data_IF_154811312826
#
_entry.id   IF_154811312826
#
_cell.length_a   1.000
_cell.length_b   1.000
_cell.length_c   1.000
_cell.angle_alpha   90.00
_cell.angle_beta   90.00
_cell.angle_gamma   90.00
#
_symmetry.space_group_name_H-M   'P 1'
#
loop_
_entity.id
_entity.type
_entity.pdbx_description
1 polymer ?
#
# COMPACT_ATOMS: atom_id res chain seq x y z
N UNK A 1 -6.12 -9.88 -23.39
CA UNK A 1 -5.52 -9.28 -22.53
C UNK A 1 -6.71 -8.82 -21.86
N UNK A 2 -6.51 -8.92 -20.53
CA UNK A 2 -7.58 -8.74 -19.72
C UNK A 2 -7.94 -6.94 -19.08
N UNK A 3 -8.73 -6.40 -18.91
CA UNK A 3 -8.95 -4.81 -18.86
C UNK A 3 -7.94 -4.39 -17.55
N UNK A 4 -7.93 -5.40 -16.17
CA UNK A 4 -6.74 -5.08 -15.31
C UNK A 4 -5.52 -5.25 -15.70
N UNK A 5 -4.97 -6.11 -16.80
CA UNK A 5 -3.92 -6.32 -17.29
C UNK A 5 -3.42 -4.88 -17.97
N UNK A 6 -4.29 -4.56 -18.60
CA UNK A 6 -4.06 -3.25 -20.00
C UNK A 6 -3.92 -2.21 -19.18
N UNK A 7 -4.67 -2.11 -17.31
CA UNK A 7 -4.87 -0.95 -16.84
C UNK A 7 -3.18 -0.97 -15.99
N UNK A 8 -2.91 -2.02 -15.49
CA UNK A 8 -1.40 -2.06 -14.63
C UNK A 8 -0.69 -1.47 -15.50
N UNK A 9 -0.29 -2.02 -16.75
CA UNK A 9 0.93 -1.89 -17.66
C UNK A 9 0.93 -0.20 -18.24
N UNK A 10 -0.39 0.37 -18.25
CA UNK A 10 -0.52 1.54 -18.55
C UNK A 10 0.46 2.31 -17.21
N UNK A 11 0.08 2.22 -16.13
CA UNK A 11 0.16 2.73 -14.93
C UNK A 11 1.50 2.40 -14.14
N UNK A 12 2.52 1.68 -15.25
CA UNK A 12 3.90 1.78 -14.96
C UNK A 12 4.83 2.86 -14.73
N UNK A 13 5.29 3.61 -14.24
CA UNK A 13 6.71 4.35 -13.93
C UNK A 13 8.30 3.46 -14.05
N UNK A 14 9.13 4.46 -14.32
CA UNK A 14 10.40 3.93 -13.98
C UNK A 14 10.70 2.74 -13.28
N UNK A 15 10.61 2.22 -12.11
CA UNK A 15 10.81 1.41 -11.23
C UNK A 15 9.84 0.29 -10.60
N UNK A 16 8.49 0.38 -11.62
CA UNK A 16 7.66 -0.61 -11.15
C UNK A 16 5.98 0.28 -11.07
N UNK A 17 5.04 -0.16 -10.88
CA UNK A 17 3.71 0.22 -10.46
C UNK A 17 3.62 0.94 -9.22
N UNK A 18 3.47 2.86 -9.06
CA UNK A 18 3.27 3.52 -7.92
C UNK A 18 2.01 3.28 -6.89
N UNK A 19 2.49 2.66 -5.83
CA UNK A 19 1.39 2.54 -4.94
C UNK A 19 -0.07 3.17 -4.77
N UNK A 20 0.62 4.53 -5.24
CA UNK A 20 -0.80 6.00 -5.43
C UNK A 20 -1.26 5.27 -6.56
N UNK A 21 -0.71 5.12 -7.34
CA UNK A 21 -1.39 4.95 -9.28
C UNK A 21 -2.51 3.26 -8.65
N UNK A 22 -1.53 2.15 -7.78
CA UNK A 22 -2.41 1.19 -7.91
C UNK A 22 -3.78 1.41 -7.43
N UNK A 23 -3.61 1.76 -6.33
CA UNK A 23 -4.56 2.54 -5.24
C UNK A 23 -6.17 3.35 -6.01
N UNK A 24 -5.09 3.89 -7.13
CA UNK A 24 -6.18 4.67 -8.26
C UNK A 24 -6.58 4.19 -9.15
N UNK A 25 -6.10 2.98 -9.90
CA UNK A 25 -6.95 1.97 -10.51
C UNK A 25 -8.21 1.14 -10.03
N UNK A 26 -7.62 1.58 -9.16
CA UNK A 26 -8.26 0.16 -7.76
C UNK A 26 -9.60 1.07 -7.96
N UNK A 27 -9.76 1.83 -7.33
CA UNK A 27 -11.00 3.40 -7.14
C UNK A 27 -11.59 3.29 -8.86
N UNK A 28 -10.68 3.55 -9.53
CA UNK A 28 -11.30 3.60 -11.08
C UNK A 28 -12.09 3.01 -11.61
N UNK A 29 -11.81 2.07 -11.41
CA UNK A 29 -12.42 0.37 -11.87
C UNK A 29 -13.17 -0.61 -11.19
N UNK A 30 -13.41 0.36 -9.95
CA UNK A 30 -13.96 -0.42 -8.80
C UNK A 30 -13.71 -1.69 -8.48
N UNK A 31 -12.17 -1.90 -8.98
CA UNK A 31 -11.69 -3.06 -7.99
C UNK A 31 -11.18 -2.63 -6.96
N UNK A 32 -11.22 -4.12 -6.46
CA UNK A 32 -10.21 -4.41 -4.59
C UNK A 32 -8.50 -3.68 -4.88
N UNK A 33 -7.77 -3.29 -3.98
CA UNK A 33 -6.52 -3.26 -4.08
C UNK A 33 -5.80 -4.41 -4.27
N UNK A 34 -6.19 -5.06 -3.79
CA UNK A 34 -5.80 -6.86 -3.74
C UNK A 34 -5.95 -7.57 -5.15
N UNK A 35 -6.78 -7.65 -6.08
CA UNK A 35 -6.74 -7.25 -7.55
C UNK A 35 -5.75 -6.71 -8.48
N UNK A 36 -5.76 -5.63 -8.40
CA UNK A 36 -4.51 -4.73 -8.72
C UNK A 36 -3.35 -5.50 -8.53
N UNK A 37 -3.05 -5.74 -7.07
CA UNK A 37 -1.79 -6.20 -6.59
C UNK A 37 -0.86 -7.70 -6.94
N UNK A 38 -2.57 -8.75 -7.16
CA UNK A 38 -2.54 -9.81 -7.46
C UNK A 38 -2.07 -9.87 -9.29
N UNK A 39 -2.63 -8.99 -10.06
CA UNK A 39 -2.59 -8.36 -11.09
C UNK A 39 -1.02 -8.07 -11.46
N UNK A 40 -0.41 -7.55 -10.84
CA UNK A 40 1.13 -6.53 -10.35
C UNK A 40 1.99 -7.87 -10.51
N UNK A 41 1.53 -8.52 -9.56
CA UNK A 41 2.26 -10.02 -9.47
C UNK A 41 2.00 -11.18 -10.30
N UNK A 42 0.92 -11.36 -10.91
CA UNK A 42 0.58 -12.27 -11.96
C UNK A 42 1.79 -11.50 -13.55
N UNK A 43 2.06 -10.05 -13.29
CA UNK A 43 2.51 -9.85 -14.39
C UNK A 43 4.34 -9.50 -14.32
N UNK A 44 4.66 -10.04 -12.95
CA UNK A 44 6.06 -9.76 -12.41
C UNK A 44 6.38 -8.54 -12.68
N UNK A 45 5.65 -7.83 -11.97
CA UNK A 45 5.62 -6.19 -11.69
C UNK A 45 5.55 -5.62 -10.04
N UNK A 46 6.67 -5.25 -9.94
CA UNK A 46 6.85 -4.62 -8.33
C UNK A 46 6.20 -3.45 -8.05
N UNK A 47 5.48 -3.44 -7.16
CA UNK A 47 5.05 -2.12 -6.32
C UNK A 47 6.24 -1.13 -5.71
N UNK A 48 5.85 0.27 -6.31
CA UNK A 48 6.93 1.41 -6.21
C UNK A 48 6.35 2.15 -5.68
N UNK A 49 7.57 3.13 -4.54
CA UNK A 49 6.85 4.23 -3.96
C UNK A 49 5.67 4.33 -3.41
N UNK A 50 5.88 3.13 -2.29
CA UNK A 50 5.04 2.69 -1.20
C UNK A 50 4.67 4.40 -0.56
N UNK A 51 3.17 3.96 -0.36
CA UNK A 51 2.33 4.63 0.61
C UNK A 51 2.60 5.10 2.22
N UNK A 52 3.16 3.63 2.56
CA UNK A 52 3.49 3.41 3.85
C UNK A 52 4.77 3.53 4.07
N UNK A 53 5.87 3.99 3.21
CA UNK A 53 6.83 4.13 3.00
C UNK A 53 7.95 2.96 3.74
N UNK A 54 7.48 1.38 3.16
CA UNK A 54 8.32 0.15 4.14
C UNK A 54 9.16 -0.26 2.75
N UNK A 55 9.27 0.22 1.38
CA UNK A 55 9.40 -0.10 0.46
C UNK A 55 9.37 0.29 -1.27
N UNK A 56 10.51 0.39 -1.88
CA UNK A 56 9.95 1.08 -3.11
C UNK A 56 10.42 2.31 -3.71
N UNK A 57 11.23 2.80 -2.66
CA UNK A 57 12.02 3.90 -3.68
C UNK A 57 13.23 3.19 -3.77
N UNK A 58 13.75 2.98 -4.79
CA UNK A 58 14.57 3.04 -6.04
C UNK A 58 15.63 4.16 -6.15
N UNK A 59 15.62 5.54 -5.67
CA UNK A 59 16.43 6.77 -5.64
C UNK A 59 16.90 6.95 -3.96
N UNK A 60 16.61 6.02 -2.98
CA UNK A 60 17.10 6.42 -1.64
C UNK A 60 17.94 5.30 -1.87
N UNK A 61 19.12 5.14 -1.24
CA UNK A 61 19.95 4.21 -0.61
C UNK A 61 19.63 3.14 0.40
N UNK A 62 18.66 3.57 1.30
CA UNK A 62 18.15 3.26 2.14
C UNK A 62 16.50 2.71 2.00
N UNK A 63 16.73 1.30 2.08
CA UNK A 63 15.55 0.60 2.18
C UNK A 63 14.10 1.84 2.94
N UNK A 64 12.92 2.39 2.98
CA UNK A 64 12.20 2.99 3.46
C UNK A 64 12.73 4.44 4.28
N UNK A 65 10.96 5.53 3.80
CA UNK A 65 11.26 6.27 4.29
C UNK A 65 10.86 7.15 5.42
N UNK A 66 10.22 5.65 6.21
CA UNK A 66 9.79 6.23 7.44
C UNK A 66 11.19 5.60 8.44
N UNK A 67 10.73 6.24 9.38
CA UNK A 67 11.84 5.74 11.24
C UNK A 67 10.61 4.99 11.58
N UNK A 68 11.04 4.19 12.72
CA UNK A 68 9.84 3.62 13.58
C UNK A 68 10.27 4.33 14.97
N UNK A 69 9.08 4.55 14.82
CA UNK A 69 8.65 5.03 16.46
C UNK A 69 8.90 4.57 17.44
N UNK A 70 9.39 4.98 18.60
CA UNK A 70 9.81 4.75 19.88
C UNK A 70 8.23 4.07 20.66
N UNK A 71 7.24 4.66 20.42
CA UNK A 71 6.27 4.43 20.76
C UNK A 71 5.19 4.23 20.15
N UNK A 72 4.27 3.27 20.04
CA UNK A 72 2.82 3.84 19.38
C UNK A 72 1.71 4.60 19.97
N UNK A 73 1.35 5.95 19.73
CA UNK A 73 0.16 6.60 20.69
C UNK A 73 -0.79 5.50 21.17
N UNK A 74 -1.33 5.64 22.56
CA UNK A 74 -1.85 4.61 22.97
C UNK A 74 -3.47 4.26 22.67
N UNK A 75 -4.25 5.26 22.06
CA UNK A 75 -5.57 5.28 20.87
C UNK A 75 -5.18 3.74 19.63
N UNK A 76 -4.14 4.53 19.10
CA UNK A 76 -3.92 3.83 17.98
C UNK A 76 -3.38 2.46 18.55
N UNK A 77 -3.04 1.92 19.33
CA UNK A 77 -2.44 0.85 19.93
C UNK A 77 -3.46 0.03 20.23
N UNK A 78 -4.93 0.81 21.06
CA UNK A 78 -6.03 0.06 21.17
C UNK A 78 -6.71 -0.50 19.96
N UNK A 79 -6.54 0.56 18.79
CA UNK A 79 -7.04 0.10 17.54
C UNK A 79 -6.51 -0.86 16.60
N UNK A 80 -5.47 -1.43 16.88
CA UNK A 80 -4.13 -2.18 15.95
C UNK A 80 -4.24 -3.17 16.59
N UNK A 81 -4.74 -3.23 18.44
CA UNK A 81 -5.23 -4.68 19.28
C UNK A 81 -6.84 -5.31 18.86
N UNK A 82 -7.57 -4.23 18.30
CA UNK A 82 -8.59 -4.56 18.26
C UNK A 82 -8.88 -5.28 16.50
N UNK A 83 -8.00 -5.02 16.01
CA UNK A 83 -8.12 -5.52 14.31
C UNK A 83 -7.17 -6.49 14.23
N UNK A 84 -6.13 -7.38 15.45
CA UNK A 84 -5.65 -8.29 15.17
C UNK A 84 -6.45 -9.95 15.40
N UNK A 85 -6.05 -10.33 14.03
CA UNK A 85 -6.50 -11.68 13.93
C UNK A 85 -5.16 -12.18 13.64
N UNK A 86 -5.02 -13.59 14.45
CA UNK A 86 -3.60 -14.55 14.70
C UNK A 86 -2.60 -14.05 14.43
N UNK A 87 -2.36 -12.89 15.44
CA UNK A 87 -1.04 -12.09 15.14
C UNK A 87 -0.81 -11.38 13.86
N UNK A 88 -1.65 -10.94 12.87
CA UNK A 88 -2.05 -10.16 11.70
C UNK A 88 -2.51 -9.11 11.68
N UNK A 89 -2.19 -8.16 11.07
CA UNK A 89 -3.67 -7.02 11.09
C UNK A 89 -3.37 -6.97 9.34
N UNK A 90 -4.72 -6.86 8.66
CA UNK A 90 -4.99 -6.93 7.37
C UNK A 90 -4.39 -5.57 6.73
N UNK A 91 -3.94 -5.41 5.42
CA UNK A 91 -3.20 -4.00 5.18
C UNK A 91 -4.77 -3.05 5.09
N UNK A 92 -6.00 -3.95 4.53
CA UNK A 92 -7.42 -3.26 4.83
C UNK A 92 -7.45 -2.74 6.32
N UNK A 93 -7.83 -3.43 7.40
CA UNK A 93 -7.86 -2.80 8.80
C UNK A 93 -6.70 -1.53 9.19
N UNK A 94 -5.28 -1.85 8.52
CA UNK A 94 -4.41 -1.11 8.96
C UNK A 94 -4.74 0.35 8.18
N UNK A 95 -5.12 0.64 7.19
CA UNK A 95 -5.88 1.66 6.52
C UNK A 95 -7.17 2.31 6.95
N UNK A 96 -8.04 1.35 7.37
CA UNK A 96 -8.89 2.09 7.91
C UNK A 96 -8.43 2.56 9.75
N UNK A 97 -7.66 2.29 10.12
CA UNK A 97 -7.23 2.21 10.92
C UNK A 97 -6.58 3.79 11.14
N UNK A 98 -5.74 4.04 9.88
CA UNK A 98 -4.93 5.33 9.53
C UNK A 98 -5.90 6.44 9.45
N UNK A 99 -7.25 6.29 8.57
CA UNK A 99 -7.99 7.02 8.66
C UNK A 99 -8.75 7.22 9.98
N UNK A 100 -8.81 6.67 10.56
CA UNK A 100 -9.53 7.40 12.27
C UNK A 100 -9.18 7.57 13.00
N UNK A 101 -7.90 7.71 12.36
CA UNK A 101 -6.71 8.09 13.92
C UNK A 101 -6.23 9.82 12.95
N UNK A 102 -6.95 9.88 11.18
CA UNK A 102 -6.19 10.99 10.94
C UNK A 102 -4.64 10.77 10.70
N UNK A 103 -4.29 9.77 10.47
CA UNK A 103 -2.55 9.38 10.01
C UNK A 103 -2.58 9.61 8.83
N UNK A 104 -1.12 9.88 8.37
CA UNK A 104 -1.21 10.31 6.82
C UNK A 104 -1.17 9.68 5.79
N UNK A 105 -1.27 9.26 4.83
CA UNK A 105 -0.33 8.24 3.15
C UNK A 105 0.88 9.46 3.10
N UNK A 106 1.99 8.65 3.18
CA UNK A 106 3.48 9.35 2.01
C UNK A 106 2.88 9.72 0.63
N UNK A 107 3.03 10.63 0.47
CA UNK A 107 2.63 11.25 -1.00
C UNK A 107 3.55 10.43 -2.40
#
# INVERSE_FOLDING_TARGET
>A
MSEIESAVLSALRDAGLPCTFAFRLAKAHGWTPSQVGSEATRLDVRISRCQLGLFGYDSFSQKGLVQRVAAVPGDVMVSLRAAEIDERISCAALWQIAEEHGLPRLA
#
